data_IF_432344536774
#
_entry.id   IF_432344536774
#
_cell.length_a   1.000
_cell.length_b   1.000
_cell.length_c   1.000
_cell.angle_alpha   90.00
_cell.angle_beta   90.00
_cell.angle_gamma   90.00
#
_symmetry.space_group_name_H-M   'P 1'
#
loop_
_entity.id
_entity.type
_entity.pdbx_description
1 polymer ?
2 non-polymer ?
3 water ?
#
# COMPACT_ATOMS: atom_id res chain seq x y z
N UNK A 4 -26.27 8.95 12.57
CA UNK A 4 -25.07 8.65 11.73
C UNK A 4 -24.77 7.15 11.69
N UNK A 5 -25.65 6.42 11.01
CA UNK A 5 -25.46 5.00 10.76
C UNK A 5 -24.19 4.87 9.92
N UNK A 6 -23.41 3.80 10.13
CA UNK A 6 -22.26 3.49 9.27
C UNK A 6 -21.17 4.57 9.25
N UNK A 7 -21.07 5.36 10.32
CA UNK A 7 -20.25 6.55 10.29
C UNK A 7 -18.76 6.23 10.26
N UNK A 8 -18.30 5.25 11.05
CA UNK A 8 -16.88 4.90 11.00
C UNK A 8 -16.48 4.41 9.61
N UNK A 9 -17.28 3.49 9.09
CA UNK A 9 -17.10 2.96 7.74
C UNK A 9 -17.12 4.07 6.68
N UNK A 10 -18.11 4.96 6.75
CA UNK A 10 -18.23 6.04 5.73
C UNK A 10 -17.01 6.95 5.71
N UNK A 11 -16.57 7.34 6.90
CA UNK A 11 -15.46 8.30 6.95
C UNK A 11 -14.18 7.67 6.47
N UNK A 12 -13.97 6.41 6.84
CA UNK A 12 -12.76 5.72 6.42
C UNK A 12 -12.71 5.54 4.91
N UNK A 13 -13.82 5.11 4.30
CA UNK A 13 -13.85 4.95 2.85
C UNK A 13 -13.70 6.29 2.13
N UNK A 14 -14.30 7.36 2.66
CA UNK A 14 -14.11 8.70 2.07
C UNK A 14 -12.65 9.18 2.18
N UNK A 15 -12.02 8.88 3.31
CA UNK A 15 -10.60 9.16 3.47
C UNK A 15 -9.79 8.39 2.41
N UNK A 16 -10.16 7.13 2.19
CA UNK A 16 -9.48 6.33 1.20
C UNK A 16 -9.68 6.90 -0.22
N UNK A 17 -10.92 7.21 -0.57
CA UNK A 17 -11.22 7.82 -1.87
C UNK A 17 -10.36 9.07 -2.08
N UNK A 18 -10.34 9.95 -1.07
CA UNK A 18 -9.59 11.21 -1.16
C UNK A 18 -8.10 10.93 -1.39
N UNK A 19 -7.55 9.92 -0.72
CA UNK A 19 -6.16 9.56 -0.93
C UNK A 19 -5.90 9.11 -2.37
N UNK A 20 -6.81 8.33 -2.96
CA UNK A 20 -6.61 7.89 -4.34
C UNK A 20 -6.62 9.08 -5.29
N UNK A 21 -7.58 9.96 -5.06
CA UNK A 21 -7.72 11.16 -5.88
C UNK A 21 -6.50 12.06 -5.74
N UNK A 22 -6.08 12.33 -4.51
CA UNK A 22 -4.92 13.19 -4.29
C UNK A 22 -3.62 12.62 -4.86
N UNK A 23 -3.51 11.30 -4.91
CA UNK A 23 -2.30 10.63 -5.42
C UNK A 23 -2.34 10.29 -6.91
N UNK A 24 -3.40 10.73 -7.59
CA UNK A 24 -3.58 10.46 -9.02
C UNK A 24 -3.62 9.00 -9.44
N UNK A 25 -4.14 8.14 -8.56
CA UNK A 25 -4.20 6.70 -8.79
C UNK A 25 -5.36 6.36 -9.73
N UNK A 26 -5.15 5.41 -10.65
CA UNK A 26 -6.21 4.88 -11.52
C UNK A 26 -7.25 4.11 -10.71
N UNK A 27 -8.52 4.26 -11.06
CA UNK A 27 -9.57 3.47 -10.45
C UNK A 27 -9.85 2.22 -11.27
N UNK A 28 -8.83 1.38 -11.44
CA UNK A 28 -9.04 0.04 -11.95
C UNK A 28 -9.16 -0.94 -10.79
N UNK A 29 -9.86 -2.06 -11.01
CA UNK A 29 -10.13 -3.04 -9.95
C UNK A 29 -8.90 -3.51 -9.18
N UNK A 30 -7.90 -4.03 -9.90
CA UNK A 30 -6.68 -4.56 -9.29
C UNK A 30 -5.96 -3.49 -8.48
N UNK A 31 -5.92 -2.28 -9.02
CA UNK A 31 -5.28 -1.15 -8.36
C UNK A 31 -6.02 -0.78 -7.08
N UNK A 32 -7.34 -0.64 -7.18
CA UNK A 32 -8.17 -0.32 -6.01
C UNK A 32 -7.98 -1.35 -4.91
N UNK A 33 -8.02 -2.63 -5.29
CA UNK A 33 -7.78 -3.72 -4.36
C UNK A 33 -6.44 -3.63 -3.64
N UNK A 34 -5.34 -3.50 -4.38
CA UNK A 34 -4.04 -3.36 -3.73
C UNK A 34 -3.94 -2.10 -2.87
N UNK A 35 -4.48 -1.00 -3.37
CA UNK A 35 -4.44 0.25 -2.62
C UNK A 35 -5.24 0.18 -1.32
N UNK A 36 -6.37 -0.51 -1.35
CA UNK A 36 -7.18 -0.67 -0.14
C UNK A 36 -6.52 -1.58 0.89
N UNK A 37 -5.99 -2.72 0.43
CA UNK A 37 -5.19 -3.58 1.31
C UNK A 37 -4.03 -2.75 1.91
N UNK A 38 -3.37 -1.95 1.08
CA UNK A 38 -2.28 -1.12 1.57
C UNK A 38 -2.71 -0.08 2.60
N UNK A 39 -3.82 0.60 2.32
CA UNK A 39 -4.40 1.60 3.19
C UNK A 39 -4.79 0.98 4.53
N UNK A 40 -5.19 -0.29 4.49
CA UNK A 40 -5.54 -1.03 5.70
C UNK A 40 -4.36 -1.60 6.53
N UNK A 41 -3.14 -1.59 5.98
CA UNK A 41 -1.98 -2.19 6.66
C UNK A 41 -1.69 -1.75 8.09
N UNK A 42 -1.56 -0.46 8.32
CA UNK A 42 -1.13 -0.07 9.66
C UNK A 42 -2.26 0.13 10.67
N UNK A 43 -3.47 -0.34 10.34
CA UNK A 43 -4.63 -0.04 11.16
C UNK A 43 -4.68 -0.84 12.45
N UNK A 44 -5.26 -0.21 13.46
CA UNK A 44 -5.37 -0.77 14.78
C UNK A 44 -6.81 -0.64 15.21
N UNK A 45 -7.16 -1.40 16.24
CA UNK A 45 -8.45 -1.25 16.91
C UNK A 45 -9.62 -1.29 15.95
N UNK A 46 -10.50 -0.29 16.07
CA UNK A 46 -11.76 -0.28 15.33
C UNK A 46 -11.57 -0.19 13.83
N UNK A 47 -10.55 0.55 13.40
CA UNK A 47 -10.23 0.63 11.96
C UNK A 47 -9.71 -0.69 11.39
N UNK A 48 -9.01 -1.45 12.22
CA UNK A 48 -8.54 -2.78 11.82
C UNK A 48 -9.71 -3.74 11.71
N UNK A 49 -10.65 -3.64 12.64
CA UNK A 49 -11.89 -4.41 12.55
C UNK A 49 -12.69 -4.05 11.29
N UNK A 50 -12.78 -2.75 10.97
CA UNK A 50 -13.42 -2.28 9.73
C UNK A 50 -12.73 -2.87 8.50
N UNK A 51 -11.39 -2.86 8.51
CA UNK A 51 -10.61 -3.38 7.39
C UNK A 51 -10.91 -4.86 7.14
N UNK A 52 -11.06 -5.62 8.23
CA UNK A 52 -11.49 -7.02 8.11
C UNK A 52 -12.89 -7.12 7.48
N UNK A 53 -13.83 -6.30 7.97
CA UNK A 53 -15.17 -6.27 7.40
C UNK A 53 -15.23 -5.81 5.95
N UNK A 54 -14.18 -5.12 5.50
CA UNK A 54 -14.05 -4.69 4.09
C UNK A 54 -13.37 -5.74 3.22
N UNK A 55 -12.89 -6.85 3.81
CA UNK A 55 -12.20 -7.87 3.02
C UNK A 55 -10.72 -7.59 2.82
N UNK A 56 -10.18 -6.66 3.61
CA UNK A 56 -8.84 -6.09 3.34
C UNK A 56 -7.71 -6.40 4.32
N UNK A 57 -7.89 -7.43 5.14
CA UNK A 57 -6.82 -7.92 6.02
C UNK A 57 -6.53 -9.36 5.59
N UNK A 58 -5.39 -9.90 6.03
CA UNK A 58 -4.97 -11.24 5.60
C UNK A 58 -6.03 -12.31 5.92
N UNK A 59 -6.70 -12.15 7.07
CA UNK A 59 -7.66 -13.16 7.52
C UNK A 59 -9.10 -12.90 7.04
N UNK A 60 -9.26 -11.99 6.08
CA UNK A 60 -10.57 -11.53 5.68
C UNK A 60 -10.97 -12.23 4.38
N UNK A 61 -12.22 -12.08 3.99
CA UNK A 61 -12.77 -12.74 2.80
C UNK A 61 -12.51 -11.92 1.54
N UNK A 62 -11.74 -12.43 0.59
CA UNK A 62 -11.64 -11.77 -0.72
C UNK A 62 -12.98 -11.64 -1.48
N UNK A 63 -13.97 -12.49 -1.17
CA UNK A 63 -15.30 -12.32 -1.72
C UNK A 63 -15.85 -10.96 -1.31
N UNK A 64 -15.69 -10.60 -0.04
CA UNK A 64 -16.13 -9.28 0.45
C UNK A 64 -15.27 -8.15 -0.14
N UNK A 65 -13.99 -8.39 -0.32
CA UNK A 65 -13.12 -7.38 -0.94
C UNK A 65 -13.62 -7.03 -2.33
N UNK A 66 -14.10 -8.03 -3.07
CA UNK A 66 -14.63 -7.78 -4.41
C UNK A 66 -15.90 -6.92 -4.36
N UNK A 67 -16.71 -7.17 -3.33
CA UNK A 67 -17.96 -6.45 -3.13
C UNK A 67 -17.75 -5.01 -2.71
N UNK A 68 -16.57 -4.71 -2.18
CA UNK A 68 -16.20 -3.34 -1.88
C UNK A 68 -15.54 -2.66 -3.09
N UNK A 69 -14.60 -3.34 -3.73
CA UNK A 69 -13.79 -2.67 -4.76
C UNK A 69 -14.51 -2.50 -6.09
N UNK A 70 -15.41 -3.40 -6.43
CA UNK A 70 -16.22 -3.17 -7.63
C UNK A 70 -17.08 -1.89 -7.57
N UNK A 71 -17.82 -1.66 -6.46
CA UNK A 71 -18.52 -0.34 -6.37
C UNK A 71 -17.57 0.83 -6.36
N UNK A 72 -16.36 0.64 -5.80
CA UNK A 72 -15.38 1.75 -5.82
C UNK A 72 -14.94 2.11 -7.22
N UNK A 73 -14.91 1.12 -8.13
CA UNK A 73 -14.51 1.39 -9.52
C UNK A 73 -15.48 2.33 -10.26
N UNK A 74 -16.70 2.47 -9.73
CA UNK A 74 -17.65 3.43 -10.30
C UNK A 74 -17.93 4.54 -9.32
N UNK A 75 -17.04 4.71 -8.34
CA UNK A 75 -17.11 5.81 -7.37
C UNK A 75 -18.41 5.79 -6.56
N UNK A 76 -18.91 4.60 -6.24
CA UNK A 76 -20.12 4.55 -5.41
C UNK A 76 -19.91 5.31 -4.10
N UNK A 77 -20.89 6.13 -3.69
CA UNK A 77 -20.74 6.89 -2.44
C UNK A 77 -20.41 5.95 -1.28
N UNK A 78 -19.50 6.37 -0.39
CA UNK A 78 -19.08 5.49 0.72
C UNK A 78 -20.25 4.99 1.56
N UNK A 79 -21.24 5.84 1.82
CA UNK A 79 -22.37 5.41 2.65
C UNK A 79 -23.07 4.20 2.01
N UNK A 80 -23.18 4.24 0.68
CA UNK A 80 -23.85 3.18 -0.05
C UNK A 80 -23.09 1.83 -0.03
N UNK A 81 -21.76 1.92 -0.10
CA UNK A 81 -20.93 0.73 0.06
C UNK A 81 -21.13 0.13 1.47
N UNK A 82 -21.04 0.98 2.48
CA UNK A 82 -21.25 0.55 3.86
C UNK A 82 -22.64 -0.08 4.11
N UNK A 83 -23.68 0.56 3.57
CA UNK A 83 -25.04 0.04 3.67
C UNK A 83 -25.20 -1.32 3.01
N UNK A 84 -24.50 -1.51 1.88
CA UNK A 84 -24.44 -2.81 1.19
C UNK A 84 -23.84 -3.86 2.14
N UNK A 85 -22.75 -3.51 2.82
CA UNK A 85 -22.06 -4.49 3.67
C UNK A 85 -22.82 -4.75 4.96
N UNK A 86 -23.60 -3.79 5.40
CA UNK A 86 -24.40 -3.94 6.60
C UNK A 86 -25.33 -5.17 6.48
N UNK A 87 -25.77 -5.47 5.27
CA UNK A 87 -26.68 -6.60 5.07
C UNK A 87 -25.98 -7.94 5.35
N UNK A 88 -24.66 -7.96 5.22
CA UNK A 88 -23.89 -9.15 5.55
C UNK A 88 -23.72 -9.31 7.06
N UNK A 89 -22.86 -8.49 7.64
CA UNK A 89 -22.67 -8.47 9.08
C UNK A 89 -22.90 -7.02 9.54
N UNK A 90 -23.98 -6.78 10.28
CA UNK A 90 -24.37 -5.40 10.62
C UNK A 90 -23.38 -4.68 11.54
N UNK A 91 -22.51 -5.45 12.20
CA UNK A 91 -21.57 -4.83 13.13
C UNK A 91 -20.66 -3.78 12.43
N UNK A 92 -20.48 -3.91 11.11
CA UNK A 92 -19.65 -2.92 10.36
C UNK A 92 -20.16 -1.50 10.54
N UNK A 93 -21.49 -1.34 10.63
CA UNK A 93 -22.09 -0.01 10.71
C UNK A 93 -22.33 0.44 12.14
N UNK A 94 -22.00 -0.43 13.09
CA UNK A 94 -22.17 -0.18 14.54
C UNK A 94 -20.89 0.27 15.25
N UNK A 95 -19.77 0.21 14.54
CA UNK A 95 -18.50 0.52 15.16
C UNK A 95 -18.46 1.93 15.76
N UNK A 96 -17.83 2.05 16.93
CA UNK A 96 -17.51 3.37 17.52
C UNK A 96 -16.09 3.32 18.07
N UNK A 97 -15.36 4.42 17.93
CA UNK A 97 -14.04 4.52 18.52
C UNK A 97 -14.17 4.57 20.06
N UNK A 98 -13.12 4.14 20.76
CA UNK A 98 -13.07 4.25 22.23
C UNK A 98 -13.47 5.65 22.71
N UNK A 99 -14.37 5.69 23.69
CA UNK A 99 -14.83 6.95 24.29
C UNK A 99 -13.73 7.63 25.11
N UNK A 100 -12.90 6.82 25.79
CA UNK A 100 -11.70 7.27 26.53
C UNK A 100 -11.81 8.60 27.32
N UNK A 101 -12.13 8.59 28.51
N UNK B 4 26.47 -5.31 -14.90
CA UNK B 4 25.10 -4.86 -14.50
C UNK B 4 24.82 -5.24 -13.05
N UNK B 5 25.62 -4.68 -12.16
CA UNK B 5 25.47 -4.88 -10.72
C UNK B 5 24.16 -4.24 -10.30
N UNK B 6 23.50 -4.83 -9.29
CA UNK B 6 22.31 -4.22 -8.67
C UNK B 6 21.18 -3.97 -9.65
N UNK B 7 21.11 -4.77 -10.72
CA UNK B 7 20.17 -4.49 -11.81
C UNK B 7 18.70 -4.65 -11.44
N UNK B 8 18.36 -5.73 -10.71
CA UNK B 8 16.98 -5.88 -10.26
C UNK B 8 16.53 -4.73 -9.38
N UNK B 9 17.39 -4.38 -8.42
CA UNK B 9 17.15 -3.27 -7.53
C UNK B 9 17.01 -1.97 -8.29
N UNK B 10 17.95 -1.70 -9.21
CA UNK B 10 17.95 -0.42 -9.93
C UNK B 10 16.66 -0.24 -10.75
N UNK B 11 16.25 -1.29 -11.46
CA UNK B 11 15.11 -1.12 -12.35
C UNK B 11 13.84 -0.95 -11.53
N UNK B 12 13.75 -1.68 -10.42
CA UNK B 12 12.56 -1.56 -9.59
C UNK B 12 12.42 -0.18 -8.99
N UNK B 13 13.52 0.38 -8.51
CA UNK B 13 13.49 1.71 -7.93
C UNK B 13 13.19 2.74 -9.00
N UNK B 14 13.70 2.55 -10.21
CA UNK B 14 13.40 3.48 -11.30
C UNK B 14 11.94 3.40 -11.74
N UNK B 15 11.39 2.19 -11.71
CA UNK B 15 9.95 2.06 -11.91
C UNK B 15 9.13 2.82 -10.87
N UNK B 16 9.51 2.68 -9.60
CA UNK B 16 8.88 3.40 -8.52
C UNK B 16 8.98 4.93 -8.72
N UNK B 17 10.19 5.41 -9.02
CA UNK B 17 10.38 6.83 -9.25
C UNK B 17 9.47 7.35 -10.37
N UNK B 18 9.39 6.61 -11.47
CA UNK B 18 8.59 7.02 -12.63
C UNK B 18 7.13 7.10 -12.24
N UNK B 19 6.69 6.15 -11.43
CA UNK B 19 5.31 6.15 -10.93
C UNK B 19 4.97 7.41 -10.11
N UNK B 20 5.84 7.80 -9.18
CA UNK B 20 5.68 9.01 -8.38
C UNK B 20 5.64 10.24 -9.27
N UNK B 21 6.61 10.32 -10.17
CA UNK B 21 6.75 11.47 -11.07
C UNK B 21 5.54 11.60 -11.99
N UNK B 22 5.09 10.49 -12.56
CA UNK B 22 3.94 10.51 -13.47
C UNK B 22 2.68 10.97 -12.76
N UNK B 23 2.55 10.64 -11.48
CA UNK B 23 1.38 11.06 -10.70
C UNK B 23 1.54 12.40 -9.98
N UNK B 24 2.67 13.07 -10.19
CA UNK B 24 2.91 14.37 -9.56
C UNK B 24 2.98 14.35 -8.04
N UNK B 25 3.39 13.21 -7.49
CA UNK B 25 3.47 13.00 -6.04
C UNK B 25 4.59 13.82 -5.38
N UNK B 26 4.30 14.40 -4.21
CA UNK B 26 5.26 15.16 -3.43
C UNK B 26 6.31 14.24 -2.78
N UNK B 27 7.58 14.58 -2.95
CA UNK B 27 8.68 13.75 -2.45
C UNK B 27 9.06 14.12 -1.02
N UNK B 28 8.08 14.06 -0.12
CA UNK B 28 8.33 14.19 1.30
C UNK B 28 8.53 12.80 1.90
N UNK B 29 9.26 12.72 3.01
CA UNK B 29 9.58 11.43 3.63
C UNK B 29 8.36 10.55 3.87
N UNK B 30 7.36 11.08 4.58
CA UNK B 30 6.19 10.28 4.94
C UNK B 30 5.42 9.79 3.72
N UNK B 31 5.32 10.66 2.71
CA UNK B 31 4.64 10.32 1.48
C UNK B 31 5.38 9.24 0.70
N UNK B 32 6.70 9.41 0.57
CA UNK B 32 7.53 8.39 -0.08
C UNK B 32 7.41 7.03 0.62
N UNK B 33 7.49 7.03 1.95
CA UNK B 33 7.37 5.75 2.70
C UNK B 33 6.06 5.03 2.40
N UNK B 34 4.94 5.75 2.46
CA UNK B 34 3.64 5.14 2.21
C UNK B 34 3.55 4.62 0.78
N UNK B 35 4.04 5.42 -0.17
CA UNK B 35 4.09 5.00 -1.56
C UNK B 35 4.94 3.74 -1.79
N UNK B 36 6.12 3.66 -1.15
CA UNK B 36 7.00 2.49 -1.28
C UNK B 36 6.40 1.21 -0.67
N UNK B 37 5.74 1.34 0.49
CA UNK B 37 5.03 0.20 1.09
C UNK B 37 3.96 -0.35 0.14
N UNK B 38 3.16 0.55 -0.44
CA UNK B 38 2.15 0.17 -1.43
C UNK B 38 2.73 -0.48 -2.65
N UNK B 39 3.80 0.11 -3.17
CA UNK B 39 4.43 -0.39 -4.37
C UNK B 39 4.95 -1.81 -4.14
N UNK B 40 5.38 -2.07 -2.92
CA UNK B 40 5.94 -3.36 -2.56
C UNK B 40 4.93 -4.44 -2.14
N UNK B 41 3.65 -4.08 -2.03
CA UNK B 41 2.67 -4.96 -1.39
C UNK B 41 2.35 -6.24 -2.15
N UNK B 42 2.16 -6.14 -3.46
CA UNK B 42 1.74 -7.30 -4.24
C UNK B 42 2.91 -8.07 -4.82
N UNK B 43 4.13 -7.72 -4.41
CA UNK B 43 5.31 -8.35 -4.98
C UNK B 43 5.42 -9.81 -4.56
N UNK B 44 5.93 -10.62 -5.48
CA UNK B 44 6.26 -12.01 -5.22
C UNK B 44 7.71 -12.28 -5.60
N UNK B 45 8.18 -13.48 -5.27
CA UNK B 45 9.50 -13.96 -5.65
C UNK B 45 10.61 -12.96 -5.34
N UNK B 46 11.46 -12.72 -6.33
CA UNK B 46 12.64 -11.84 -6.17
C UNK B 46 12.31 -10.39 -5.87
N UNK B 47 11.24 -9.87 -6.47
CA UNK B 47 10.80 -8.52 -6.12
C UNK B 47 10.36 -8.39 -4.66
N UNK B 48 9.79 -9.47 -4.11
CA UNK B 48 9.42 -9.48 -2.69
C UNK B 48 10.67 -9.53 -1.81
N UNK B 49 11.67 -10.31 -2.23
CA UNK B 49 12.95 -10.36 -1.49
C UNK B 49 13.63 -8.99 -1.52
N UNK B 50 13.64 -8.36 -2.70
CA UNK B 50 14.08 -6.95 -2.82
C UNK B 50 13.35 -5.99 -1.89
N UNK B 51 12.01 -6.08 -1.84
CA UNK B 51 11.22 -5.19 -1.01
C UNK B 51 11.59 -5.36 0.46
N UNK B 52 11.94 -6.59 0.82
CA UNK B 52 12.38 -6.86 2.18
C UNK B 52 13.70 -6.13 2.44
N UNK B 53 14.66 -6.24 1.50
CA UNK B 53 15.94 -5.55 1.64
C UNK B 53 15.84 -4.03 1.59
N UNK B 54 14.73 -3.53 1.04
CA UNK B 54 14.44 -2.11 1.01
C UNK B 54 13.76 -1.65 2.30
N UNK B 55 13.45 -2.59 3.19
CA UNK B 55 12.75 -2.27 4.43
C UNK B 55 11.24 -2.04 4.26
N UNK B 56 10.66 -2.53 3.17
CA UNK B 56 9.25 -2.21 2.81
C UNK B 56 8.25 -3.37 2.88
N UNK B 57 8.59 -4.43 3.59
CA UNK B 57 7.64 -5.51 3.83
C UNK B 57 7.30 -5.48 5.33
N UNK B 58 6.25 -6.20 5.71
CA UNK B 58 5.78 -6.28 7.10
C UNK B 58 6.88 -6.76 8.06
N UNK B 59 7.71 -7.69 7.58
CA UNK B 59 8.76 -8.28 8.42
C UNK B 59 10.13 -7.62 8.28
N UNK B 60 10.17 -6.47 7.61
CA UNK B 60 11.43 -5.82 7.33
C UNK B 60 11.74 -4.77 8.40
N UNK B 61 12.93 -4.18 8.30
CA UNK B 61 13.43 -3.18 9.25
C UNK B 61 13.07 -1.76 8.82
N UNK B 62 12.25 -1.07 9.60
CA UNK B 62 12.00 0.36 9.33
C UNK B 62 13.28 1.22 9.36
N UNK B 63 14.33 0.79 10.06
CA UNK B 63 15.61 1.48 10.01
C UNK B 63 16.11 1.53 8.57
N UNK B 64 16.03 0.40 7.88
CA UNK B 64 16.42 0.33 6.45
C UNK B 64 15.47 1.11 5.53
N UNK B 65 14.18 1.08 5.82
CA UNK B 65 13.22 1.89 5.07
C UNK B 65 13.62 3.35 5.06
N UNK B 66 14.06 3.87 6.21
CA UNK B 66 14.48 5.27 6.35
C UNK B 66 15.77 5.53 5.54
N UNK B 67 16.61 4.51 5.45
CA UNK B 67 17.84 4.61 4.68
C UNK B 67 17.59 4.63 3.17
N UNK B 68 16.38 4.24 2.77
CA UNK B 68 15.96 4.27 1.38
C UNK B 68 15.16 5.55 1.10
N UNK B 69 14.21 5.87 1.98
CA UNK B 69 13.31 7.00 1.69
C UNK B 69 14.02 8.32 1.81
N UNK B 70 14.98 8.43 2.73
CA UNK B 70 15.73 9.70 2.85
C UNK B 70 16.49 10.07 1.57
N UNK B 71 17.28 9.13 0.99
CA UNK B 71 17.92 9.43 -0.31
C UNK B 71 16.92 9.68 -1.41
N UNK B 72 15.77 8.98 -1.37
CA UNK B 72 14.73 9.24 -2.39
C UNK B 72 14.17 10.66 -2.31
N UNK B 73 14.12 11.23 -1.11
CA UNK B 73 13.64 12.62 -0.96
C UNK B 73 14.49 13.66 -1.70
N UNK B 74 15.74 13.31 -1.99
CA UNK B 74 16.62 14.17 -2.81
C UNK B 74 16.86 13.60 -4.19
N UNK B 75 15.99 12.68 -4.61
CA UNK B 75 16.07 12.03 -5.93
C UNK B 75 17.38 11.30 -6.20
N UNK B 76 17.98 10.71 -5.16
CA UNK B 76 19.20 9.96 -5.40
C UNK B 76 19.01 8.90 -6.50
N UNK B 77 19.97 8.82 -7.46
CA UNK B 77 19.87 7.81 -8.53
C UNK B 77 19.70 6.41 -7.94
N UNK B 78 18.84 5.61 -8.58
CA UNK B 78 18.47 4.30 -8.05
C UNK B 78 19.70 3.43 -7.82
N UNK B 79 20.66 3.52 -8.74
CA UNK B 79 21.85 2.71 -8.63
C UNK B 79 22.59 3.02 -7.32
N UNK B 80 22.70 4.31 -7.00
CA UNK B 80 23.38 4.72 -5.79
C UNK B 80 22.64 4.27 -4.50
N UNK B 81 21.30 4.26 -4.52
CA UNK B 81 20.55 3.72 -3.39
C UNK B 81 20.86 2.22 -3.22
N UNK B 82 20.78 1.48 -4.32
CA UNK B 82 21.12 0.05 -4.29
C UNK B 82 22.54 -0.20 -3.78
N UNK B 83 23.50 0.61 -4.25
CA UNK B 83 24.89 0.41 -3.89
C UNK B 83 25.08 0.68 -2.41
N UNK B 84 24.36 1.69 -1.89
CA UNK B 84 24.34 1.99 -0.45
C UNK B 84 23.88 0.76 0.33
N UNK B 85 22.80 0.13 -0.13
CA UNK B 85 22.23 -1.01 0.61
C UNK B 85 23.07 -2.27 0.49
N UNK B 86 23.83 -2.39 -0.60
CA UNK B 86 24.70 -3.54 -0.83
C UNK B 86 25.67 -3.71 0.34
N UNK B 87 26.05 -2.60 0.94
CA UNK B 87 26.97 -2.63 2.07
C UNK B 87 26.40 -3.33 3.30
N UNK B 88 25.07 -3.35 3.43
CA UNK B 88 24.42 -4.05 4.54
C UNK B 88 24.35 -5.55 4.24
N UNK B 89 23.47 -5.93 3.32
CA UNK B 89 23.39 -7.31 2.86
C UNK B 89 23.58 -7.30 1.34
N UNK B 90 24.69 -7.88 0.88
CA UNK B 90 25.06 -7.81 -0.53
C UNK B 90 24.08 -8.52 -1.48
N UNK B 91 23.29 -9.46 -0.96
CA UNK B 91 22.35 -10.20 -1.80
C UNK B 91 21.38 -9.29 -2.54
N UNK B 92 21.08 -8.11 -1.99
CA UNK B 92 20.20 -7.17 -2.69
C UNK B 92 20.64 -6.92 -4.15
N UNK B 93 21.95 -6.92 -4.40
CA UNK B 93 22.49 -6.56 -5.72
C UNK B 93 22.84 -7.77 -6.60
N UNK B 94 22.63 -8.95 -6.03
CA UNK B 94 22.88 -10.21 -6.74
C UNK B 94 21.60 -10.91 -7.20
N UNK B 95 20.44 -10.35 -6.87
CA UNK B 95 19.18 -10.94 -7.29
C UNK B 95 19.10 -11.15 -8.80
N UNK B 96 18.56 -12.31 -9.20
CA UNK B 96 18.17 -12.53 -10.60
C UNK B 96 16.79 -13.15 -10.66
N UNK B 97 15.98 -12.73 -11.63
CA UNK B 97 14.69 -13.40 -11.82
C UNK B 97 14.90 -14.84 -12.30
N UNK B 98 13.93 -15.69 -12.01
CA UNK B 98 13.96 -17.07 -12.49
C UNK B 98 14.19 -17.15 -13.99
N UNK B 99 15.18 -17.95 -14.40
CA UNK B 99 15.48 -18.14 -15.81
C UNK B 99 14.33 -18.87 -16.52
N UNK B 100 14.01 -20.07 -16.02
CA UNK B 100 12.87 -20.87 -16.49
C UNK B 100 12.58 -20.75 -18.00
X LIG C 1 -10.06 2.49 18.84
X LIG C 1 -8.66 2.36 19.37
X LIG C 1 -10.66 3.85 19.13
X LIG C 1 -9.99 2.14 17.40
X LIG C 1 -10.93 1.47 19.57
X LIG D 1 -22.05 7.06 23.82
X LIG D 1 -20.87 7.93 24.11
X LIG D 1 -23.29 7.82 24.24
X LIG D 1 -22.10 6.73 22.35
X LIG D 1 -21.94 5.78 24.62
X LIG E 1 10.79 -14.58 -9.69
X LIG E 1 11.72 -15.40 -8.83
X LIG E 1 10.61 -13.21 -9.11
X LIG E 1 11.40 -14.57 -11.07
X LIG E 1 9.44 -15.25 -9.70
X LIG F 1 22.83 -17.30 -16.36
X LIG F 1 24.21 -16.95 -16.84
X LIG F 1 22.40 -16.35 -15.26
X LIG F 1 21.87 -17.19 -17.52
X LIG F 1 22.78 -18.72 -15.86
#
# INVERSE_FOLDING_TARGET
RPGADCEVCKEFLNRFYKSLIDRGVNFSLDTIEKELISFCLDTKGKENRLCYYLGATKDAATKILSEVTRPMSVHMPAMKICEKLKKLDSQICELKYEKTLD
RPGADCEVCKEFLNRFYKSLIDRGVNFSLDTIEKELISFCLDTKGKENRLCYYLGATKDAATKILSEVTRPMSVHMPAMKICEKLKKLDSQICELKYEKTLD
PO4 P O1 O2 O3 O4
PO4 P O1 O2 O3 O4
PO4 P O1 O2 O3 O4
PO4 P O1 O2 O3 O4
#
